data_IF_025162300591
#
_entry.id   IF_025162300591
#
_cell.length_a   1.000
_cell.length_b   1.000
_cell.length_c   1.000
_cell.angle_alpha   90.00
_cell.angle_beta   90.00
_cell.angle_gamma   90.00
#
_symmetry.space_group_name_H-M   'P 1'
#
loop_
_entity.id
_entity.type
_entity.pdbx_description
1 polymer ?
#
# COMPACT_ATOMS: atom_id res chain seq x y z
N UNK A 1 -5.94 8.77 16.09
CA UNK A 1 -5.22 7.92 15.64
C UNK A 1 -5.28 7.50 13.99
N UNK A 2 -4.77 7.77 12.94
CA UNK A 2 -4.70 7.83 11.52
C UNK A 2 -5.18 6.37 10.98
N UNK A 3 -5.77 6.00 10.51
CA UNK A 3 -6.15 4.85 9.80
C UNK A 3 -5.21 4.44 9.24
N UNK A 4 -4.58 2.99 8.87
CA UNK A 4 -3.73 2.72 7.99
C UNK A 4 -4.34 2.30 6.83
N UNK A 5 -5.67 2.87 6.08
CA UNK A 5 -5.78 3.54 5.26
C UNK A 5 -5.71 4.42 5.20
N UNK A 6 -5.64 5.64 6.22
CA UNK A 6 -5.18 6.76 5.70
C UNK A 6 -3.51 7.17 5.38
N UNK A 7 -2.74 6.28 6.04
CA UNK A 7 -1.82 6.13 5.69
C UNK A 7 -1.64 5.91 4.06
N UNK A 8 -1.62 4.65 4.04
CA UNK A 8 -1.98 4.39 2.48
C UNK A 8 -2.16 5.51 1.45
N UNK A 9 -3.22 5.85 1.94
CA UNK A 9 -3.97 7.00 0.97
C UNK A 9 -2.90 8.51 0.85
N UNK A 10 -2.48 8.64 1.98
CA UNK A 10 -1.45 9.96 2.06
C UNK A 10 -0.22 9.56 1.39
N UNK A 11 0.43 8.25 1.54
CA UNK A 11 1.89 7.66 0.70
C UNK A 11 1.13 7.63 -1.02
N UNK A 12 0.06 6.99 -1.16
CA UNK A 12 -0.17 7.39 -2.45
C UNK A 12 -0.12 8.34 -3.11
N UNK A 13 -1.25 9.50 -2.77
CA UNK A 13 -1.06 10.71 -3.33
C UNK A 13 0.27 11.16 -3.13
N UNK A 14 1.46 10.98 -2.49
CA UNK A 14 2.62 11.56 -2.29
C UNK A 14 3.61 11.22 -3.38
N UNK A 15 3.46 9.95 -3.49
CA UNK A 15 4.91 8.79 -4.21
C UNK A 15 4.26 8.10 -5.41
N UNK A 16 2.77 7.82 -5.58
CA UNK A 16 2.15 7.14 -7.19
C UNK A 16 0.73 8.19 -7.29
N UNK A 17 1.33 9.67 -7.79
CA UNK A 17 0.34 10.83 -8.54
C UNK A 17 0.06 9.81 -9.89
N UNK A 18 0.74 9.54 -10.61
CA UNK A 18 1.01 8.67 -11.49
C UNK A 18 0.02 7.24 -11.62
N UNK A 19 -0.06 6.88 -10.65
CA UNK A 19 -1.09 5.66 -10.90
C UNK A 19 -2.32 5.45 -11.66
N UNK A 20 -2.84 4.62 -11.96
CA UNK A 20 -4.60 4.53 -12.33
C UNK A 20 -4.99 5.26 -11.13
N UNK A 21 -6.67 5.71 -11.19
CA UNK A 21 -7.40 6.55 -10.33
C UNK A 21 -7.96 5.11 -9.61
N UNK A 22 -7.97 3.19 -10.31
CA UNK A 22 -8.57 2.29 -9.58
C UNK A 22 -7.47 1.67 -8.99
N UNK A 23 -6.15 1.96 -9.14
CA UNK A 23 -4.82 1.47 -8.63
C UNK A 23 -5.11 0.86 -6.82
N UNK A 24 -6.01 1.14 -6.54
CA UNK A 24 -6.20 0.75 -4.88
C UNK A 24 -6.94 -0.85 -5.18
N UNK A 25 -8.43 -0.20 -5.82
CA UNK A 25 -9.62 -1.37 -5.86
C UNK A 25 -8.41 -2.71 -6.77
N UNK A 26 -7.46 -2.29 -7.60
CA UNK A 26 -6.86 -3.72 -7.86
C UNK A 26 -6.17 -4.18 -6.90
N UNK A 27 -5.09 -3.51 -6.23
CA UNK A 27 -4.61 -3.86 -4.88
C UNK A 27 -4.95 -4.66 -4.32
N UNK A 28 -6.57 -4.23 -3.65
CA UNK A 28 -7.56 -5.29 -3.00
C UNK A 28 -7.75 -6.62 -3.71
N UNK A 29 -8.16 -6.40 -4.74
CA UNK A 29 -8.65 -7.63 -5.37
C UNK A 29 -7.39 -8.35 -5.82
N UNK A 30 -5.99 -8.02 -5.87
CA UNK A 30 -4.98 -8.89 -5.88
C UNK A 30 -4.63 -9.57 -4.83
N UNK A 31 -4.53 -8.14 -3.26
CA UNK A 31 -4.36 -8.96 -2.21
C UNK A 31 -5.58 -10.11 -1.45
N UNK A 32 -6.71 -9.90 -2.15
CA UNK A 32 -7.85 -10.59 -1.72
C UNK A 32 -8.22 -10.02 0.07
N UNK A 33 -8.06 -8.56 -0.23
CA UNK A 33 -8.09 -7.87 1.69
C UNK A 33 -8.18 -6.40 0.79
N UNK A 34 -9.51 -6.06 1.63
CA UNK A 34 -10.25 -4.62 1.56
C UNK A 34 -9.07 -3.71 2.86
N UNK A 35 -8.76 -2.34 1.99
CA UNK A 35 -7.86 -1.67 2.33
C UNK A 35 -8.24 -1.10 3.74
N UNK A 36 -9.59 -1.23 4.14
CA UNK A 36 -10.28 -1.26 5.67
C UNK A 36 -9.84 -2.21 6.68
N UNK A 37 -9.65 -3.22 6.07
CA UNK A 37 -9.65 -4.32 6.59
C UNK A 37 -8.29 -4.36 6.74
N UNK A 38 -7.24 -3.99 6.60
CA UNK A 38 -5.97 -4.07 6.92
C UNK A 38 -5.40 -3.61 8.29
N UNK A 39 -4.50 -4.49 8.74
CA UNK A 39 -4.13 -4.75 10.01
C UNK A 39 -2.77 -4.94 10.28
N UNK A 40 -2.33 -4.58 10.82
CA UNK A 40 -0.52 -5.08 11.12
C UNK A 40 0.10 -6.05 10.95
N UNK A 41 -0.73 -7.25 11.07
CA UNK A 41 -0.81 -8.32 11.57
C UNK A 41 -1.03 -9.11 9.96
N UNK A 42 -2.02 -8.72 9.10
CA UNK A 42 -2.50 -9.32 7.83
C UNK A 42 -2.08 -8.52 6.21
N UNK A 43 -1.20 -6.88 7.12
CA UNK A 43 -0.98 -6.35 5.79
C UNK A 43 0.24 -6.73 4.88
N UNK A 44 0.81 -8.22 5.37
CA UNK A 44 1.87 -8.72 4.01
C UNK A 44 1.36 -8.76 2.61
N UNK A 45 0.26 -9.54 2.80
CA UNK A 45 -0.21 -10.18 1.22
C UNK A 45 -1.24 -8.69 0.47
N UNK A 46 -1.37 -7.83 1.31
CA UNK A 46 -1.82 -5.89 0.61
C UNK A 46 -0.62 -5.41 0.29
N UNK A 47 1.14 -5.73 0.81
CA UNK A 47 1.89 -4.70 0.56
C UNK A 47 2.58 -5.46 -0.64
N UNK A 48 2.42 -6.78 -0.68
CA UNK A 48 2.91 -7.76 -1.89
C UNK A 48 2.32 -7.09 -2.78
N UNK A 49 0.76 -7.03 -3.21
CA UNK A 49 -0.13 -6.26 -4.35
C UNK A 49 0.22 -4.78 -4.49
N UNK A 50 0.30 -4.53 -3.68
CA UNK A 50 0.78 -3.00 -3.55
C UNK A 50 2.20 -2.97 -4.91
N UNK A 51 3.15 -3.60 -4.25
CA UNK A 51 4.62 -3.91 -5.25
C UNK A 51 3.71 -4.38 -6.60
N UNK A 52 3.58 -5.70 -6.81
CA UNK A 52 2.65 -5.77 -8.10
C UNK A 52 2.38 -4.78 -8.78
N UNK A 53 0.85 -4.49 -8.15
CA UNK A 53 0.46 -3.42 -9.39
C UNK A 53 1.02 -2.09 -9.15
N UNK A 54 1.64 -2.04 -8.39
CA UNK A 54 2.67 -0.11 -9.12
C UNK A 54 3.64 -0.65 -9.87
N UNK A 55 4.69 -1.83 -10.11
CA UNK A 55 5.23 -2.22 -10.59
C UNK A 55 4.66 -2.79 -12.26
N UNK A 56 3.73 -2.61 -12.21
CA UNK A 56 3.18 -2.33 -13.35
C UNK A 56 2.83 -1.38 -14.44
N UNK A 57 2.58 -0.39 -13.49
CA UNK A 57 2.30 1.12 -13.98
C UNK A 57 3.09 1.84 -13.76
N UNK A 58 4.29 2.01 -13.00
CA UNK A 58 5.36 2.65 -12.54
C UNK A 58 6.80 2.43 -13.41
N UNK A 59 7.50 2.84 -12.85
CA UNK A 59 9.20 2.47 -12.74
C UNK A 59 9.44 2.02 -11.45
N UNK A 60 9.88 0.30 -11.58
CA UNK A 60 10.12 -0.45 -10.72
C UNK A 60 10.84 0.33 -9.00
N UNK A 61 11.85 0.94 -9.40
CA UNK A 61 11.87 1.98 -8.37
C UNK A 61 10.92 2.15 -6.98
N UNK A 62 10.09 2.78 -8.03
CA UNK A 62 9.06 4.11 -7.22
C UNK A 62 8.45 2.83 -6.26
N UNK A 63 8.08 1.50 -6.97
CA UNK A 63 6.84 0.28 -6.41
C UNK A 63 7.85 0.19 -5.35
N UNK A 64 9.16 -0.62 -5.11
CA UNK A 64 9.97 -0.83 -4.00
C UNK A 64 9.73 0.74 -3.34
N UNK A 65 10.05 1.32 -3.64
CA UNK A 65 10.58 2.68 -2.15
C UNK A 65 8.81 2.75 -1.61
N UNK A 66 7.70 2.93 -2.71
CA UNK A 66 6.68 2.83 -2.01
C UNK A 66 5.91 1.77 -1.12
N UNK A 67 6.10 0.65 -1.53
CA UNK A 67 6.08 -0.84 -0.74
C UNK A 67 7.00 -0.28 0.63
N UNK A 68 8.39 -0.04 0.46
CA UNK A 68 9.03 -0.18 1.87
C UNK A 68 8.65 1.01 2.69
N UNK A 69 8.38 2.08 2.59
CA UNK A 69 7.97 3.12 2.96
C UNK A 69 6.14 2.65 4.05
N UNK A 70 5.57 1.81 2.89
CA UNK A 70 4.04 1.77 4.28
C UNK A 70 4.85 0.37 4.54
N UNK A 71 5.31 -0.59 5.03
CA UNK A 71 5.85 -1.34 5.28
C UNK A 71 6.53 -0.68 6.75
N UNK A 72 7.28 0.03 6.64
CA UNK A 72 7.87 0.51 7.71
C UNK A 72 6.83 1.02 8.75
N UNK A 73 5.95 2.08 7.91
CA UNK A 73 4.68 2.89 8.86
C UNK A 73 3.78 2.18 9.50
N UNK A 74 3.60 0.76 8.82
CA UNK A 74 2.34 -0.26 8.87
C UNK A 74 3.28 -0.64 10.83
N UNK A 75 4.63 -1.42 10.33
CA UNK A 75 5.36 -1.77 11.62
C UNK A 75 5.81 -0.86 13.14
N UNK A 76 5.69 0.06 12.22
CA UNK A 76 5.63 1.38 13.33
C UNK A 76 4.71 1.06 14.75
N UNK A 77 3.08 0.46 14.01
CA UNK A 77 1.84 0.85 14.83
C UNK A 77 2.25 -0.73 15.75
N UNK A 78 2.63 -1.69 15.20
CA UNK A 78 2.42 -2.54 16.00
C UNK A 78 3.43 -2.46 17.17
N UNK A 79 4.41 -1.64 17.21
CA UNK A 79 5.64 -1.07 18.10
C UNK A 79 4.87 0.22 19.21
N UNK A 80 3.84 0.80 18.90
CA UNK A 80 2.91 1.44 19.56
C UNK A 80 1.66 1.31 20.58
#
# INVERSE_FOLDING_TARGET
MDSIKDIVLDIFRRYAYGAPEDIIDRIERTAGLELDAVTPENAEPFLEAVRVELSAVMEGWKATFVTGVLRQLINKRINV
#
